data_IF_551056343450
#
_entry.id   IF_551056343450
#
_cell.length_a   1.000
_cell.length_b   1.000
_cell.length_c   1.000
_cell.angle_alpha   90.00
_cell.angle_beta   90.00
_cell.angle_gamma   90.00
#
_symmetry.space_group_name_H-M   'P 1'
#
loop_
_entity.id
_entity.type
_entity.pdbx_description
1 polymer ?
#
# COMPACT_ATOMS: atom_id res chain seq x y z
N UNK A 1 -10.73 -21.43 8.50
CA UNK A 1 -10.92 -19.90 8.37
C UNK A 1 -12.58 -20.39 7.50
N UNK A 2 -13.65 -20.01 8.08
CA UNK A 2 -14.81 -20.12 7.13
C UNK A 2 -14.74 -18.70 6.16
N UNK A 3 -15.64 -19.05 5.38
CA UNK A 3 -15.56 -17.95 4.22
C UNK A 3 -16.28 -16.54 4.67
N UNK A 4 -17.44 -16.39 5.40
CA UNK A 4 -17.09 -15.59 5.79
C UNK A 4 -16.71 -14.63 7.20
N UNK A 5 -15.15 -15.53 7.68
CA UNK A 5 -14.86 -14.46 8.44
C UNK A 5 -13.48 -14.22 7.17
N UNK A 6 -13.13 -15.04 6.27
CA UNK A 6 -11.84 -14.16 5.05
C UNK A 6 -13.03 -12.81 4.56
N UNK A 7 -14.57 -13.05 3.96
CA UNK A 7 -14.80 -11.68 3.19
C UNK A 7 -14.86 -10.91 4.53
N UNK A 8 -14.88 -11.16 5.86
CA UNK A 8 -14.68 -9.95 7.08
C UNK A 8 -13.42 -9.16 6.93
N UNK A 9 -12.44 -10.15 6.70
CA UNK A 9 -11.34 -9.56 7.19
C UNK A 9 -10.79 -8.69 5.67
N UNK A 10 -11.34 -8.76 4.52
CA UNK A 10 -10.81 -8.78 2.95
C UNK A 10 -11.75 -7.34 3.16
N UNK A 11 -12.58 -7.15 3.76
CA UNK A 11 -13.61 -5.97 3.91
C UNK A 11 -13.04 -4.71 4.59
N UNK A 12 -12.56 -5.22 6.18
CA UNK A 12 -11.74 -4.55 7.07
C UNK A 12 -10.75 -3.79 6.53
N UNK A 13 -10.01 -4.53 5.91
CA UNK A 13 -8.68 -4.71 4.97
C UNK A 13 -8.46 -3.87 4.04
N UNK A 14 -9.78 -3.96 3.14
CA UNK A 14 -10.10 -2.72 1.93
C UNK A 14 -11.13 -1.38 2.73
N UNK A 15 -11.71 -1.21 3.59
CA UNK A 15 -12.17 -0.25 4.00
C UNK A 15 -11.00 0.25 4.79
N UNK A 16 -10.23 -0.24 5.34
CA UNK A 16 -8.56 0.33 6.09
C UNK A 16 -7.54 1.41 5.28
N UNK A 17 -7.44 0.54 3.57
CA UNK A 17 -6.69 1.38 2.97
C UNK A 17 -7.16 1.94 2.52
N UNK A 18 -8.91 2.22 1.91
CA UNK A 18 -9.26 3.58 1.17
C UNK A 18 -9.16 4.45 2.39
N UNK A 19 -9.43 4.65 3.40
CA UNK A 19 -8.93 5.98 4.75
C UNK A 19 -7.43 6.13 4.20
N UNK A 20 -6.70 5.46 4.47
CA UNK A 20 -5.17 5.52 4.08
C UNK A 20 -5.20 6.39 3.02
N UNK A 21 -5.78 5.35 2.17
CA UNK A 21 -5.39 6.19 1.01
C UNK A 21 -6.50 7.42 0.74
N UNK A 22 -7.21 7.69 1.27
CA UNK A 22 -8.08 9.09 1.16
C UNK A 22 -6.92 10.17 1.94
N UNK A 23 -6.43 9.88 2.81
CA UNK A 23 -5.56 10.45 3.61
C UNK A 23 -4.91 11.21 3.00
N UNK A 24 -3.86 9.74 2.27
CA UNK A 24 -2.73 10.20 1.36
C UNK A 24 -2.66 11.54 0.42
N UNK A 25 -4.41 10.96 -0.73
CA UNK A 25 -4.73 11.70 -1.57
C UNK A 25 -4.82 13.45 -0.90
N UNK A 26 -4.97 13.85 0.23
CA UNK A 26 -5.30 14.90 0.95
C UNK A 26 -4.08 15.92 1.03
N UNK A 27 -2.67 14.25 0.76
CA UNK A 27 -1.50 14.79 1.38
C UNK A 27 -0.84 15.43 0.05
N UNK A 28 -1.12 14.52 -0.93
CA UNK A 28 -0.39 14.46 -1.84
C UNK A 28 -1.21 15.37 -3.10
N UNK A 29 -2.15 16.02 -2.90
CA UNK A 29 -2.90 16.82 -3.55
C UNK A 29 -2.89 16.72 -5.10
N UNK A 30 -2.52 17.43 -6.23
CA UNK A 30 -1.99 17.51 -7.53
C UNK A 30 -1.37 16.18 -7.58
N UNK A 31 -0.52 16.14 -7.00
CA UNK A 31 0.45 15.03 -7.06
C UNK A 31 0.20 13.50 -7.05
N UNK A 32 -1.25 13.14 -6.03
CA UNK A 32 -1.94 11.86 -6.37
C UNK A 32 -2.57 11.26 -6.99
N UNK A 33 -2.78 10.58 -7.10
CA UNK A 33 -3.01 9.34 -8.50
C UNK A 33 -4.34 9.15 -7.62
N UNK A 34 -5.25 10.36 -6.73
CA UNK A 34 -6.90 10.16 -6.77
C UNK A 34 -6.98 8.79 -5.52
N UNK A 35 -8.05 8.54 -4.49
CA UNK A 35 -8.30 7.41 -3.51
C UNK A 35 -8.47 6.62 -4.15
N UNK A 36 -9.00 6.25 -4.93
CA UNK A 36 -9.32 4.43 -5.67
C UNK A 36 -7.52 4.14 -5.88
N UNK A 37 -6.81 4.82 -6.78
CA UNK A 37 -5.46 4.26 -7.27
C UNK A 37 -4.68 4.90 -5.65
N UNK A 38 -4.85 5.12 -5.31
CA UNK A 38 -3.56 4.93 -4.03
C UNK A 38 -3.88 4.11 -3.24
N UNK A 39 -5.08 3.57 -2.95
CA UNK A 39 -5.63 2.25 -2.49
C UNK A 39 -5.38 1.10 -2.91
N UNK A 40 -5.45 0.83 -4.40
CA UNK A 40 -4.75 -0.19 -4.93
C UNK A 40 -3.33 -0.29 -4.93
N UNK A 41 -2.59 0.78 -5.23
CA UNK A 41 -0.65 0.57 -4.68
C UNK A 41 -0.81 0.75 -3.37
N UNK A 42 -1.58 0.89 -2.60
CA UNK A 42 -0.75 0.46 -1.04
C UNK A 42 -1.33 -0.98 -0.98
N UNK A 43 -2.33 -1.57 -1.25
CA UNK A 43 -2.79 -3.06 -1.10
C UNK A 43 -1.79 -3.49 -1.68
N UNK A 44 -1.67 -3.49 -3.24
CA UNK A 44 -0.58 -4.05 -4.04
C UNK A 44 0.71 -4.21 -3.14
N UNK A 45 1.21 -3.32 -3.34
CA UNK A 45 3.03 -2.40 -2.31
C UNK A 45 3.19 -3.43 -0.99
N UNK A 46 1.69 -3.23 -0.16
CA UNK A 46 1.88 -4.02 0.48
C UNK A 46 2.28 -5.60 0.66
N UNK A 47 1.42 -6.30 -0.20
CA UNK A 47 1.62 -7.53 -0.77
C UNK A 47 2.84 -7.97 -1.45
N UNK A 48 3.64 -7.07 -1.95
CA UNK A 48 4.88 -6.96 -2.49
C UNK A 48 6.22 -6.49 -1.76
N UNK A 49 5.85 -6.11 -0.55
CA UNK A 49 6.61 -5.76 0.83
C UNK A 49 6.63 -6.97 1.29
N UNK A 50 5.79 -7.78 1.99
CA UNK A 50 5.70 -9.01 2.43
C UNK A 50 6.37 -10.29 1.77
N UNK A 51 6.24 -9.92 0.15
CA UNK A 51 6.92 -11.12 -0.16
C UNK A 51 8.79 -10.54 -0.59
N UNK A 52 8.74 -9.44 -1.01
CA UNK A 52 10.35 -9.12 -0.86
C UNK A 52 10.58 -9.67 0.01
N UNK A 53 10.32 -9.30 1.61
CA UNK A 53 10.85 -9.43 3.11
C UNK A 53 10.92 -11.35 3.34
N UNK A 54 10.26 -11.98 2.63
CA UNK A 54 10.39 -13.44 2.27
C UNK A 54 11.46 -14.11 1.79
N UNK A 55 11.41 -12.81 0.30
CA UNK A 55 12.80 -13.36 -0.40
C UNK A 55 13.95 -12.81 0.04
N UNK A 56 14.41 -12.23 0.96
CA UNK A 56 15.20 -11.88 1.78
C UNK A 56 15.59 -12.63 3.01
N UNK A 57 15.00 -14.03 3.25
CA UNK A 57 14.99 -14.95 4.15
C UNK A 57 15.33 -14.07 5.41
N UNK A 58 14.51 -12.94 5.89
CA UNK A 58 14.50 -12.04 6.96
C UNK A 58 13.20 -13.46 7.75
N UNK A 59 13.57 -13.68 9.08
CA UNK A 59 12.61 -14.85 9.35
C UNK A 59 11.81 -13.50 10.34
N UNK A 60 10.27 -13.53 9.38
CA UNK A 60 9.34 -13.35 9.65
C UNK A 60 8.53 -13.61 11.02
N UNK A 61 9.14 -14.12 12.26
CA UNK A 61 8.48 -14.97 13.42
C UNK A 61 7.68 -14.06 13.78
N UNK A 62 7.90 -13.10 13.45
CA UNK A 62 6.82 -12.05 14.72
C UNK A 62 5.70 -11.24 13.87
N UNK A 63 4.48 -11.98 14.11
CA UNK A 63 3.62 -10.98 13.34
C UNK A 63 3.51 -9.27 13.39
N UNK A 64 4.06 -8.77 14.36
CA UNK A 64 4.42 -7.45 14.50
C UNK A 64 5.63 -7.19 13.36
N UNK A 65 6.27 -7.38 12.85
CA UNK A 65 7.68 -7.32 11.68
C UNK A 65 6.90 -7.80 10.67
N UNK A 66 5.92 -8.72 10.19
CA UNK A 66 4.98 -8.65 9.12
C UNK A 66 4.32 -7.59 8.92
N UNK A 67 3.51 -7.27 9.83
CA UNK A 67 2.57 -5.61 9.80
C UNK A 67 4.02 -4.66 9.37
N UNK A 68 4.56 -4.44 9.44
CA UNK A 68 5.78 -3.27 9.37
C UNK A 68 6.29 -3.51 8.02
N UNK A 69 6.85 -4.56 7.68
CA UNK A 69 7.09 -4.90 6.35
C UNK A 69 5.66 -4.76 5.53
N UNK A 70 4.57 -5.36 5.46
CA UNK A 70 3.45 -4.87 4.86
C UNK A 70 3.35 -3.24 4.52
N UNK A 71 3.40 -2.71 5.70
CA UNK A 71 3.27 -1.34 5.99
C UNK A 71 4.08 -0.60 5.28
N UNK A 72 5.82 -0.99 5.30
CA UNK A 72 6.60 -0.20 4.71
C UNK A 72 6.57 -0.41 3.32
N UNK A 73 6.12 -1.68 2.55
CA UNK A 73 6.00 -2.10 1.29
C UNK A 73 4.92 -1.01 0.23
N UNK A 74 3.76 -0.98 1.49
CA UNK A 74 2.50 -0.46 0.71
C UNK A 74 3.14 1.38 0.61
N UNK A 75 3.61 1.90 1.52
CA UNK A 75 4.11 3.42 1.71
C UNK A 75 5.32 3.59 0.64
N UNK A 76 6.04 2.85 0.52
CA UNK A 76 7.42 3.00 -0.57
C UNK A 76 6.78 2.72 -1.70
N UNK A 77 6.34 1.99 -1.76
CA UNK A 77 5.58 1.73 -3.58
C UNK A 77 4.72 2.84 -3.96
N UNK A 78 4.23 3.15 -3.19
CA UNK A 78 2.82 4.21 -3.27
C UNK A 78 4.41 5.70 -3.29
N UNK A 79 5.17 6.21 -2.68
CA UNK A 79 5.88 6.67 -2.66
C UNK A 79 7.12 6.71 -3.89
N UNK A 80 7.17 5.41 -4.26
CA UNK A 80 7.92 5.44 -5.44
C UNK A 80 7.06 6.05 -6.95
N UNK A 81 5.97 5.27 -7.30
CA UNK A 81 4.74 5.76 -8.22
C UNK A 81 4.48 7.20 -7.92
N UNK A 82 4.08 7.85 -7.23
CA UNK A 82 4.03 8.73 -7.01
C UNK A 82 5.05 10.33 -7.43
N UNK A 83 6.45 9.87 -6.77
CA UNK A 83 7.35 10.44 -7.10
C UNK A 83 7.43 10.52 -8.98
N UNK A 84 7.36 9.18 -9.78
CA UNK A 84 7.74 9.03 -11.24
C UNK A 84 6.83 9.70 -11.17
N UNK A 85 5.27 9.86 -11.31
CA UNK A 85 4.34 10.95 -11.58
C UNK A 85 4.31 12.63 -11.28
N UNK A 86 4.97 12.65 -10.33
CA UNK A 86 4.92 14.14 -9.93
C UNK A 86 6.63 14.43 -10.90
N UNK A 87 7.26 13.72 -11.50
CA UNK A 87 8.63 13.88 -12.32
C UNK A 87 8.35 14.01 -13.76
N UNK A 88 7.02 13.05 -14.13
CA UNK A 88 6.85 13.53 -15.42
C UNK A 88 5.50 14.53 -15.35
N UNK A 89 5.08 15.01 -14.47
CA UNK A 89 3.92 15.84 -14.72
C UNK A 89 4.99 17.38 -15.10
N UNK A 90 6.15 17.18 -14.21
CA UNK A 90 7.35 18.50 -14.45
C UNK A 90 8.07 18.29 -15.54
N UNK A 91 7.81 16.86 -16.30
CA UNK A 91 8.62 16.72 -17.55
C UNK A 91 7.76 17.00 -19.01
N UNK A 92 6.68 17.68 -18.76
CA UNK A 92 5.31 18.03 -20.12
C UNK A 92 4.83 16.72 -20.41
N UNK A 93 4.29 15.81 -19.69
CA UNK A 93 3.51 14.44 -19.91
C UNK A 93 2.23 14.43 -18.80
#
# INVERSE_FOLDING_TARGET
MDTTTLLMIGLIVCAGAYFIASAMDGVMGADGFGTVPNMVILLVGGFLGLYLMNWIHIPLGDPTMQAVAGITGAFVSLAFLATIKAIASRLGY
#
